data_IF_587258165299
#
_entry.id   IF_587258165299
#
_cell.length_a   1.000
_cell.length_b   1.000
_cell.length_c   1.000
_cell.angle_alpha   90.00
_cell.angle_beta   90.00
_cell.angle_gamma   90.00
#
_symmetry.space_group_name_H-M   'P 1'
#
loop_
_entity.id
_entity.type
_entity.pdbx_description
1 polymer ?
#
# COMPACT_ATOMS: atom_id res chain seq x y z
N UNK A 1 11.79 5.59 -17.48
CA UNK A 1 10.82 3.83 -17.89
C UNK A 1 9.70 3.88 -16.70
N UNK A 2 8.69 3.98 -16.93
CA UNK A 2 7.67 3.70 -16.21
C UNK A 2 7.56 2.82 -15.44
N UNK A 3 6.99 2.35 -14.18
CA UNK A 3 7.05 1.77 -13.24
C UNK A 3 6.12 0.80 -13.33
N UNK A 4 4.79 1.09 -14.33
CA UNK A 4 3.37 1.15 -14.45
C UNK A 4 3.36 0.03 -15.05
N UNK A 5 4.28 -0.55 -16.34
CA UNK A 5 3.95 -1.05 -17.45
C UNK A 5 4.73 -2.24 -16.45
N UNK A 6 5.91 -2.67 -15.80
CA UNK A 6 6.05 -3.69 -15.00
C UNK A 6 5.53 -4.34 -13.97
N UNK A 7 4.47 -3.15 -13.47
CA UNK A 7 3.68 -3.78 -12.73
C UNK A 7 2.14 -4.29 -13.81
N UNK A 8 2.13 -3.72 -14.88
CA UNK A 8 0.70 -4.37 -15.85
C UNK A 8 1.46 -5.71 -16.30
N UNK A 9 2.38 -5.61 -16.73
CA UNK A 9 3.34 -7.07 -17.00
C UNK A 9 3.25 -8.48 -16.05
N UNK A 10 3.53 -7.91 -14.61
CA UNK A 10 3.30 -8.68 -13.84
C UNK A 10 1.88 -9.37 -13.82
N UNK A 11 1.31 -8.23 -13.65
CA UNK A 11 -0.64 -8.73 -13.36
C UNK A 11 -0.96 -9.59 -14.43
N UNK A 12 -0.27 -9.33 -15.61
CA UNK A 12 -0.60 -10.34 -16.72
C UNK A 12 -0.11 -11.56 -16.34
N UNK A 13 0.89 -11.58 -16.45
CA UNK A 13 1.52 -13.10 -15.82
C UNK A 13 1.59 -13.92 -14.98
N UNK A 14 0.78 -13.27 -13.95
CA UNK A 14 -0.22 -13.98 -12.81
C UNK A 14 -1.70 -13.77 -13.00
N UNK A 15 -1.69 -13.80 -13.94
CA UNK A 15 -3.34 -14.23 -14.39
C UNK A 15 -3.96 -15.55 -13.68
N UNK A 16 -3.56 -16.29 -13.65
CA UNK A 16 -3.55 -17.66 -12.76
C UNK A 16 -4.53 -17.58 -11.29
N UNK A 17 -5.34 -18.52 -11.21
CA UNK A 17 -5.60 -18.30 -9.46
C UNK A 17 -4.67 -18.60 -8.76
N UNK A 18 -3.37 -19.42 -9.09
CA UNK A 18 -2.09 -19.82 -8.38
C UNK A 18 -1.49 -19.00 -8.53
N UNK A 19 -1.35 -18.25 -9.43
CA UNK A 19 -0.20 -17.18 -9.81
C UNK A 19 -0.32 -15.88 -9.12
N UNK A 20 -1.78 -15.57 -9.21
CA UNK A 20 -2.01 -14.18 -8.27
C UNK A 20 -1.97 -14.42 -6.97
N UNK A 21 -1.75 -15.71 -6.46
CA UNK A 21 -1.55 -15.87 -4.71
C UNK A 21 -0.17 -16.16 -4.76
N UNK A 22 0.72 -16.26 -6.04
CA UNK A 22 2.09 -16.04 -5.40
C UNK A 22 2.50 -14.81 -5.86
N UNK A 23 1.59 -13.97 -6.80
CA UNK A 23 2.10 -12.53 -6.72
C UNK A 23 2.02 -11.48 -5.39
N UNK A 24 0.75 -11.70 -5.19
CA UNK A 24 0.49 -11.28 -3.16
C UNK A 24 1.48 -11.75 -2.75
N UNK A 25 2.31 -13.09 -2.41
CA UNK A 25 2.91 -13.64 -1.73
C UNK A 25 4.05 -12.77 -1.91
N UNK A 26 4.89 -12.65 -2.84
CA UNK A 26 6.01 -11.66 -3.34
C UNK A 26 5.29 -10.15 -3.15
N UNK A 27 4.69 -9.33 -3.15
CA UNK A 27 4.63 -8.40 -2.80
C UNK A 27 4.41 -8.10 -1.21
N UNK A 28 4.22 -8.89 -0.65
CA UNK A 28 4.17 -9.00 0.70
C UNK A 28 5.46 -9.47 1.29
N UNK A 29 6.16 -9.88 0.40
CA UNK A 29 7.57 -10.51 1.11
C UNK A 29 8.54 -9.36 0.76
N UNK A 30 8.41 -8.71 -0.45
CA UNK A 30 9.35 -7.65 -1.22
C UNK A 30 9.45 -5.90 -0.87
N UNK A 31 8.15 -5.64 -0.65
CA UNK A 31 8.02 -4.50 -0.33
C UNK A 31 7.54 -4.18 1.04
N UNK A 32 8.96 -3.67 1.80
CA UNK A 32 9.01 -3.06 3.23
C UNK A 32 7.57 -2.15 3.70
N UNK A 33 6.79 -1.42 3.07
CA UNK A 33 5.40 -1.18 2.77
C UNK A 33 4.56 -1.90 3.76
N UNK A 34 4.19 -3.07 2.68
CA UNK A 34 3.55 -4.32 3.35
C UNK A 34 3.90 -4.64 4.42
N UNK A 35 4.80 -4.74 4.88
CA UNK A 35 5.32 -5.54 6.40
C UNK A 35 4.73 -4.68 7.62
N UNK A 36 4.91 -2.81 6.70
CA UNK A 36 4.24 -2.39 7.97
C UNK A 36 2.83 -2.13 7.98
N UNK A 37 2.03 -2.12 6.82
CA UNK A 37 0.81 -2.09 6.59
C UNK A 37 -0.23 -3.61 7.42
N UNK A 38 0.78 -4.66 6.87
CA UNK A 38 0.16 -6.05 7.75
C UNK A 38 0.25 -5.88 9.11
N UNK A 39 1.55 -5.60 9.87
CA UNK A 39 1.67 -4.95 11.18
C UNK A 39 0.60 -4.27 12.02
N UNK A 40 -0.15 -2.93 11.65
CA UNK A 40 -1.22 -2.15 12.10
C UNK A 40 -2.44 -2.88 11.67
N UNK A 41 -2.52 -3.20 10.45
CA UNK A 41 -3.63 -4.46 10.46
C UNK A 41 -4.01 -5.38 11.44
N UNK A 42 -2.77 -6.40 11.27
CA UNK A 42 -3.19 -7.35 12.46
C UNK A 42 -3.19 -6.81 14.40
N UNK A 43 -2.64 -5.82 14.50
CA UNK A 43 -2.75 -5.19 15.53
C UNK A 43 -4.11 -4.78 16.16
N UNK A 44 -5.16 -3.84 14.98
CA UNK A 44 -6.58 -3.66 14.78
C UNK A 44 -7.04 -4.74 14.62
N UNK A 45 -6.79 -6.18 14.10
CA UNK A 45 -7.50 -6.96 14.13
C UNK A 45 -7.89 -7.58 15.40
N UNK A 46 -6.95 -7.73 16.39
CA UNK A 46 -7.11 -8.10 17.86
C UNK A 46 -7.50 -7.63 18.66
N UNK A 47 -8.44 -6.69 18.00
CA UNK A 47 -10.06 -5.70 18.56
C UNK A 47 -10.74 -5.71 18.02
N UNK A 48 -11.06 -5.93 16.87
CA UNK A 48 -11.76 -5.98 15.81
C UNK A 48 -13.44 -7.09 16.04
N UNK A 49 -13.89 -6.38 15.88
CA UNK A 49 -15.22 -7.62 15.75
C UNK A 49 -15.16 -8.38 14.65
N UNK A 50 -16.00 -9.38 14.87
CA UNK A 50 -15.51 -10.90 14.55
C UNK A 50 -16.67 -10.52 12.78
N UNK A 51 -17.22 -9.97 13.13
CA UNK A 51 -18.07 -9.59 11.55
C UNK A 51 -17.37 -7.96 10.91
N UNK A 52 -16.64 -7.59 11.71
CA UNK A 52 -15.61 -6.51 10.97
C UNK A 52 -15.82 -5.97 9.40
N UNK A 53 -16.71 -4.99 9.25
CA UNK A 53 -16.43 -4.35 7.98
C UNK A 53 -15.17 -3.99 7.34
N UNK A 54 -14.46 -3.87 6.59
CA UNK A 54 -13.31 -3.15 5.86
C UNK A 54 -13.02 -2.76 4.73
N UNK A 55 -13.15 -1.14 4.64
CA UNK A 55 -12.67 -0.69 2.71
C UNK A 55 -11.32 -0.81 2.80
N UNK A 56 -11.23 -1.07 1.06
CA UNK A 56 -9.27 -0.98 0.93
C UNK A 56 -9.59 0.18 0.11
N UNK A 57 -9.23 1.67 0.11
CA UNK A 57 -9.38 2.61 -0.77
C UNK A 57 -8.30 3.01 -1.92
N UNK A 58 -8.34 2.70 -3.25
CA UNK A 58 -7.05 2.67 -3.73
C UNK A 58 -6.66 0.98 -3.53
N UNK A 59 -7.67 0.23 -4.14
CA UNK A 59 -7.06 -1.53 -3.85
C UNK A 59 -5.77 -1.91 -4.71
N UNK A 60 -6.54 -1.89 -5.76
CA UNK A 60 -5.29 -1.56 -7.09
C UNK A 60 -5.46 -2.96 -7.26
N UNK A 61 -4.31 -4.33 -7.12
CA UNK A 61 -4.69 -5.84 -7.34
C UNK A 61 -5.21 -6.28 -5.91
N UNK A 62 -5.83 -5.99 -5.06
CA UNK A 62 -6.39 -6.15 -4.02
C UNK A 62 -5.97 -7.02 -3.00
N UNK A 63 -4.20 -7.07 -3.01
CA UNK A 63 -3.41 -7.30 -2.30
C UNK A 63 -3.63 -7.50 -0.72
N UNK A 64 -4.32 -6.27 -0.41
CA UNK A 64 -4.58 -6.18 0.93
C UNK A 64 -5.72 -6.30 1.22
N UNK A 65 -6.74 -6.53 0.24
CA UNK A 65 -8.33 -7.48 0.85
C UNK A 65 -8.01 -8.88 0.65
N UNK A 66 -7.06 -9.52 -0.25
CA UNK A 66 -6.35 -10.59 -0.13
C UNK A 66 -6.00 -11.02 1.24
N UNK A 67 -5.11 -10.14 1.97
CA UNK A 67 -4.29 -10.42 3.29
C UNK A 67 -5.42 -10.54 4.90
N UNK A 68 -6.50 -9.57 4.58
CA UNK A 68 -7.31 -9.41 5.72
C UNK A 68 -8.29 -10.39 5.65
N UNK A 69 -8.85 -10.86 4.61
CA UNK A 69 -9.64 -12.20 3.97
C UNK A 69 -9.23 -13.29 4.93
N UNK A 70 -7.57 -13.46 4.96
CA UNK A 70 -7.44 -14.75 5.40
C UNK A 70 -7.10 -14.26 7.02
N UNK A 71 -7.67 -13.16 7.42
CA UNK A 71 -7.48 -13.13 8.98
C UNK A 71 -8.40 -13.63 9.78
N UNK A 72 -9.29 -13.74 9.09
CA UNK A 72 -10.99 -13.61 9.71
C UNK A 72 -11.43 -14.15 7.98
N UNK A 73 -12.43 -15.00 8.11
CA UNK A 73 -13.49 -15.40 7.31
C UNK A 73 -14.74 -14.78 7.46
N UNK A 74 -15.16 -13.98 8.44
CA UNK A 74 -15.90 -13.51 8.82
C UNK A 74 -16.51 -11.81 8.11
N UNK A 75 -15.07 -11.28 8.39
CA UNK A 75 -14.93 -9.98 8.15
C UNK A 75 -15.35 -9.74 6.13
N UNK A 76 -16.10 -8.77 6.66
CA UNK A 76 -17.14 -8.08 4.86
C UNK A 76 -15.14 -7.25 4.08
N UNK A 77 -15.17 -7.44 2.92
CA UNK A 77 -14.25 -6.19 2.94
C UNK A 77 -14.36 -5.90 1.36
N UNK A 78 -14.76 -4.56 1.40
CA UNK A 78 -14.92 -3.75 -0.02
C UNK A 78 -13.01 -3.56 -0.39
N UNK A 79 -13.27 -3.52 -1.76
CA UNK A 79 -12.17 -2.57 -2.42
C UNK A 79 -12.58 -1.84 -3.70
N UNK A 80 -12.19 -0.48 -3.56
CA UNK A 80 -12.35 0.26 -4.32
C UNK A 80 -11.09 1.13 -4.91
N UNK A 81 -11.72 1.32 -6.08
CA UNK A 81 -10.15 1.65 -7.31
C UNK A 81 -11.05 2.27 -8.44
N UNK A 82 -10.18 3.26 -9.15
CA UNK A 82 -10.59 4.16 -10.84
C UNK A 82 -10.66 3.25 -11.82
N UNK A 83 -9.53 2.15 -11.68
CA UNK A 83 -9.31 1.31 -12.77
C UNK A 83 -10.24 0.53 -13.08
N UNK A 84 -10.75 -0.08 -13.98
CA UNK A 84 -12.01 -0.93 -14.11
C UNK A 84 -11.27 -1.97 -14.14
N UNK A 85 -10.82 -2.22 -14.89
CA UNK A 85 -9.65 -3.52 -15.07
C UNK A 85 -9.36 -4.32 -13.90
N UNK A 86 -8.71 -3.40 -13.73
CA UNK A 86 -8.17 -4.39 -11.87
C UNK A 86 -9.19 -4.78 -11.18
N UNK A 87 -10.37 -3.35 -11.23
CA UNK A 87 -11.69 -4.14 -10.38
C UNK A 87 -12.11 -5.47 -10.71
N UNK A 88 -12.26 -5.54 -12.00
CA UNK A 88 -12.94 -6.89 -13.12
C UNK A 88 -12.02 -8.04 -12.57
N UNK A 89 -10.58 -8.08 -12.90
CA UNK A 89 -9.82 -8.99 -12.71
C UNK A 89 -9.75 -9.58 -11.25
N UNK A 90 -9.80 -8.32 -9.74
CA UNK A 90 -10.09 -8.91 -8.62
C UNK A 90 -11.40 -9.31 -8.45
N UNK A 91 -12.91 -8.67 -9.00
CA UNK A 91 -13.96 -9.57 -8.60
C UNK A 91 -13.98 -11.13 -8.77
N UNK A 92 -13.52 -11.27 -10.01
CA UNK A 92 -13.21 -12.55 -10.89
C UNK A 92 -11.93 -13.23 -10.07
N UNK A 93 -11.28 -12.85 -9.46
CA UNK A 93 -10.22 -13.94 -8.68
C UNK A 93 -11.05 -13.98 -7.46
N UNK A 94 -11.67 -12.80 -7.07
CA UNK A 94 -12.33 -13.19 -5.30
C UNK A 94 -13.84 -14.34 -5.41
N UNK A 95 -14.37 -14.15 -6.64
CA UNK A 95 -15.42 -15.13 -6.94
C UNK A 95 -15.03 -16.48 -6.75
N UNK A 96 -13.79 -16.65 -7.50
CA UNK A 96 -13.32 -18.04 -7.61
C UNK A 96 -12.84 -18.42 -6.79
N UNK A 97 -12.62 -17.97 -5.74
CA UNK A 97 -11.53 -18.38 -4.22
C UNK A 97 -12.45 -18.63 -3.49
N UNK A 98 -14.02 -18.61 -4.11
CA UNK A 98 -14.77 -18.93 -2.46
C UNK A 98 -15.52 -17.46 -1.57
N UNK A 99 -14.57 -16.43 -1.75
CA UNK A 99 -15.27 -15.24 -0.60
C UNK A 99 -16.21 -14.36 -1.45
N UNK A 100 -17.05 -14.98 -2.83
CA UNK A 100 -17.98 -13.52 -3.83
C UNK A 100 -19.14 -13.12 -2.60
N UNK A 101 -19.50 -13.81 -1.89
CA UNK A 101 -20.18 -12.28 -0.97
C UNK A 101 -19.99 -11.70 -0.01
N UNK A 102 -18.59 -12.29 0.86
CA UNK A 102 -17.78 -11.09 1.19
C UNK A 102 -17.21 -9.69 0.84
N UNK A 103 -16.25 -10.30 -0.73
CA UNK A 103 -15.54 -9.66 -0.66
C UNK A 103 -16.02 -8.95 -2.09
N UNK A 104 -15.89 -7.86 -2.21
CA UNK A 104 -16.28 -6.84 -3.32
C UNK A 104 -15.51 -5.80 -3.94
N UNK A 105 -15.37 -5.82 -5.47
CA UNK A 105 -14.43 -4.73 -5.87
C UNK A 105 -15.36 -3.75 -6.94
N UNK A 106 -15.08 -2.83 -6.60
CA UNK A 106 -16.03 -1.73 -7.49
C UNK A 106 -15.29 -0.45 -7.59
N UNK A 107 -15.74 0.02 -8.77
CA UNK A 107 -15.23 1.55 -9.10
C UNK A 107 -15.67 2.53 -8.76
N UNK A 108 -15.00 3.40 -8.26
CA UNK A 108 -15.45 4.61 -7.26
C UNK A 108 -13.97 5.55 -7.20
N UNK A 109 -14.28 6.70 -7.47
CA UNK A 109 -13.56 8.02 -6.83
C UNK A 109 -13.61 8.14 -5.70
N UNK A 110 -12.73 8.38 -5.07
CA UNK A 110 -12.53 8.68 -3.38
C UNK A 110 -13.22 9.76 -3.43
N UNK A 111 -12.78 10.93 -4.17
CA UNK A 111 -13.04 12.20 -4.28
C UNK A 111 -14.66 13.00 -4.07
N UNK A 112 -15.45 11.52 -4.17
CA UNK A 112 -17.23 11.60 -4.37
C UNK A 112 -17.84 10.27 -3.72
N UNK A 113 -16.64 9.34 -3.17
CA UNK A 113 -17.57 8.06 -2.97
C UNK A 113 -17.44 8.34 -0.98
N UNK A 114 -18.71 8.38 -0.84
CA UNK A 114 -18.47 7.97 0.53
C UNK A 114 -20.04 6.88 1.07
N UNK A 115 -19.63 6.65 1.94
CA UNK A 115 -20.61 5.11 2.86
C UNK A 115 -20.59 5.35 4.10
N UNK A 116 -21.44 6.33 4.56
CA UNK A 116 -21.64 6.83 5.80
C UNK A 116 -21.65 5.74 6.89
N UNK A 117 -20.78 5.89 7.82
CA UNK A 117 -20.95 5.17 9.60
C UNK A 117 -20.91 3.10 8.66
N UNK A 118 -20.32 2.98 7.82
CA UNK A 118 -19.56 1.49 6.85
C UNK A 118 -18.78 0.91 7.79
N UNK A 119 -17.79 1.29 8.20
CA UNK A 119 -16.36 0.70 8.16
C UNK A 119 -15.88 0.73 9.40
N UNK A 120 -14.96 -0.49 9.89
CA UNK A 120 -14.62 -0.38 11.19
C UNK A 120 -13.22 0.01 10.64
N UNK A 121 -12.61 -0.34 9.54
CA UNK A 121 -11.78 -0.16 9.52
C UNK A 121 -11.17 0.68 7.79
N UNK A 122 -10.50 1.27 7.79
CA UNK A 122 -10.50 1.61 6.23
C UNK A 122 -9.04 1.82 5.88
N UNK A 123 -8.25 1.13 4.55
CA UNK A 123 -7.21 0.90 4.13
C UNK A 123 -6.71 1.87 3.11
N UNK A 124 -5.71 2.82 3.09
CA UNK A 124 -5.21 4.08 1.93
C UNK A 124 -4.06 3.84 1.81
N UNK A 125 -3.13 3.48 0.70
CA UNK A 125 -1.99 2.53 0.99
C UNK A 125 -1.98 3.10 -0.82
N UNK A 126 -1.05 4.22 -0.43
CA UNK A 126 0.00 4.99 -1.70
C UNK A 126 -1.26 5.25 -2.64
N UNK A 127 -1.61 6.18 -2.35
CA UNK A 127 -3.11 7.04 -3.09
C UNK A 127 -3.29 8.38 -3.36
N UNK A 128 -2.71 8.68 -1.53
CA UNK A 128 -3.13 10.20 -1.40
C UNK A 128 -2.26 11.43 -2.19
N UNK A 129 -1.37 10.45 -2.57
CA UNK A 129 -0.04 11.46 -3.11
C UNK A 129 -0.77 11.52 -4.38
N UNK A 130 -1.53 10.90 -5.30
CA UNK A 130 -1.62 10.90 -6.38
C UNK A 130 -3.23 11.85 -6.66
N UNK A 131 -3.69 12.56 -5.77
CA UNK A 131 -5.03 13.11 -5.79
C UNK A 131 -4.90 14.36 -5.21
N UNK A 132 -5.26 15.23 -5.82
CA UNK A 132 -5.01 17.12 -5.69
C UNK A 132 -5.75 16.97 -4.53
N UNK A 133 -7.06 17.12 -4.53
CA UNK A 133 -7.84 17.52 -2.95
C UNK A 133 -7.96 16.36 -2.20
N UNK A 134 -7.14 15.95 -1.68
CA UNK A 134 -6.47 14.93 -0.57
C UNK A 134 -7.31 14.95 0.84
N UNK A 135 -7.42 16.37 0.93
CA UNK A 135 -8.47 16.45 2.20
C UNK A 135 -9.52 16.38 2.43
N UNK A 136 -10.24 16.56 1.09
CA UNK A 136 -11.68 16.37 0.79
C UNK A 136 -12.03 14.58 0.73
N UNK A 137 -11.06 13.96 0.08
CA UNK A 137 -10.42 12.28 0.45
C UNK A 137 -10.82 12.03 1.97
N UNK A 138 -9.78 12.91 2.71
CA UNK A 138 -9.69 12.52 3.78
C UNK A 138 -11.23 12.43 5.01
N UNK A 139 -11.87 13.63 4.40
CA UNK A 139 -13.03 13.77 4.64
C UNK A 139 -14.12 12.81 4.29
N UNK A 140 -14.03 12.07 3.35
CA UNK A 140 -15.12 11.61 2.50
C UNK A 140 -14.78 10.17 3.57
N UNK A 141 -13.42 9.51 3.92
CA UNK A 141 -13.14 8.30 4.44
C UNK A 141 -13.33 8.74 6.20
N UNK A 142 -13.53 9.67 6.57
CA UNK A 142 -14.00 9.85 7.70
C UNK A 142 -15.06 9.51 7.71
N UNK A 143 -16.19 10.39 6.89
CA UNK A 143 -17.49 10.31 6.91
C UNK A 143 -18.14 8.69 6.89
N UNK A 144 -17.45 7.79 6.02
CA UNK A 144 -16.90 6.22 5.71
C UNK A 144 -16.59 5.63 6.93
N UNK A 145 -16.34 6.19 7.67
CA UNK A 145 -15.64 5.29 8.91
C UNK A 145 -17.16 4.96 10.41
N UNK A 146 -17.38 4.43 11.02
CA UNK A 146 -17.74 4.14 11.99
C UNK A 146 -17.31 4.65 13.50
N UNK A 147 -18.06 5.10 14.17
CA UNK A 147 -17.62 5.92 15.70
C UNK A 147 -17.04 5.13 16.44
N UNK A 148 -15.37 5.52 16.38
CA UNK A 148 -14.05 4.23 16.77
C UNK A 148 -13.59 3.42 15.87
N UNK A 149 -13.99 3.81 14.60
CA UNK A 149 -13.46 3.19 13.53
C UNK A 149 -11.73 3.36 12.86
N UNK A 150 -11.00 2.55 12.18
CA UNK A 150 -9.53 3.08 12.48
C UNK A 150 -9.48 3.32 10.52
N UNK A 151 -8.79 4.61 10.41
CA UNK A 151 -7.86 4.66 9.25
C UNK A 151 -6.47 4.65 9.42
N UNK A 152 -5.90 3.66 8.48
CA UNK A 152 -4.07 3.35 8.42
C UNK A 152 -3.77 4.00 6.71
N UNK A 153 -3.21 4.11 6.44
CA UNK A 153 -2.34 5.22 5.68
C UNK A 153 -0.90 4.77 5.38
N UNK A 154 -1.02 4.38 4.15
CA UNK A 154 0.67 4.41 3.80
C UNK A 154 1.18 5.68 2.80
N UNK A 155 1.96 6.12 2.66
CA UNK A 155 2.41 7.20 1.67
C UNK A 155 3.69 7.66 1.60
N UNK A 156 4.24 8.09 0.87
CA UNK A 156 5.35 8.66 0.72
C UNK A 156 5.91 9.98 1.39
N UNK A 157 6.95 10.38 2.52
CA UNK A 157 7.02 11.43 3.02
C UNK A 157 7.95 12.49 2.39
N UNK A 158 8.44 13.80 2.92
CA UNK A 158 8.79 14.59 2.29
C UNK A 158 10.07 14.73 2.47
N UNK A 159 11.04 13.35 2.91
CA UNK A 159 12.15 13.59 3.30
C UNK A 159 13.03 12.18 2.51
N UNK A 160 12.34 12.25 1.36
CA UNK A 160 13.04 11.82 0.02
C UNK A 160 11.68 10.55 -0.70
N UNK A 161 10.87 10.91 -1.10
CA UNK A 161 10.07 9.89 -1.47
C UNK A 161 10.30 9.73 -3.14
N UNK A 162 11.10 10.85 -4.14
CA UNK A 162 11.17 10.83 -5.51
C UNK A 162 12.66 11.08 -5.19
N UNK A 163 13.18 10.25 -6.24
CA UNK A 163 14.92 10.98 -6.61
C UNK A 163 14.74 12.18 -7.32
N UNK A 164 14.20 12.90 -6.99
CA UNK A 164 13.55 14.25 -8.43
C UNK A 164 14.34 15.61 -8.19
N UNK A 165 14.57 15.54 -6.64
CA UNK A 165 15.58 16.70 -6.02
C UNK A 165 16.72 16.96 -6.59
N UNK A 166 17.52 16.00 -7.88
CA UNK A 166 18.83 16.71 -8.15
C UNK A 166 18.56 16.42 -9.62
N UNK A 167 18.45 17.23 -10.15
CA UNK A 167 19.48 18.05 -11.86
C UNK A 167 17.96 17.68 -12.90
N UNK A 168 16.86 17.87 -12.91
CA UNK A 168 16.09 17.53 -13.81
C UNK A 168 15.60 16.56 -14.19
N UNK A 169 15.54 15.54 -13.89
CA UNK A 169 14.82 14.20 -14.04
C UNK A 169 13.68 13.99 -13.48
N UNK A 170 13.01 14.23 -14.48
CA UNK A 170 10.91 13.62 -14.12
C UNK A 170 11.09 12.75 -13.34
N UNK A 171 10.52 12.91 -12.23
CA UNK A 171 9.88 11.80 -11.41
C UNK A 171 9.93 10.40 -11.69
N UNK A 172 10.37 9.71 -10.90
CA UNK A 172 10.22 8.15 -11.26
C UNK A 172 8.68 7.43 -11.08
N UNK A 173 7.80 8.12 -11.06
CA UNK A 173 6.53 7.90 -11.14
C UNK A 173 6.03 9.40 -11.51
N UNK A 174 5.69 9.43 -12.82
CA UNK A 174 5.12 10.76 -13.50
C UNK A 174 3.10 11.08 -13.10
N UNK A 175 2.83 10.16 -12.34
CA UNK A 175 1.43 10.15 -11.62
C UNK A 175 1.48 11.08 -10.24
N UNK A 176 2.16 11.47 -9.61
CA UNK A 176 2.31 12.04 -8.18
C UNK A 176 1.91 13.66 -8.36
N UNK A 177 1.23 13.67 -7.48
CA UNK A 177 0.81 15.31 -7.50
C UNK A 177 1.42 16.10 -6.97
N UNK A 178 2.21 15.47 -5.42
CA UNK A 178 3.05 15.59 -4.64
C UNK A 178 4.05 14.41 -4.23
N UNK A 179 4.99 15.04 -3.82
CA UNK A 179 6.69 14.26 -3.47
C UNK A 179 6.45 13.44 -2.08
N UNK A 180 5.39 13.91 -1.04
CA UNK A 180 4.95 12.98 -0.53
C UNK A 180 4.53 13.97 0.96
N UNK A 181 4.35 13.46 2.40
CA UNK A 181 3.79 14.66 3.42
C UNK A 181 4.58 14.51 4.22
N UNK A 182 4.78 15.75 4.69
CA UNK A 182 5.50 16.35 6.36
C UNK A 182 4.70 15.44 7.17
N UNK A 183 5.18 14.92 8.35
CA UNK A 183 4.51 14.15 9.28
C UNK A 183 2.94 15.72 10.30
N UNK A 184 3.75 16.47 10.32
CA UNK A 184 2.73 17.61 10.53
C UNK A 184 2.12 18.26 10.13
N UNK A 185 2.21 18.22 8.66
CA UNK A 185 1.20 18.32 7.23
C UNK A 185 0.14 17.78 7.13
N UNK A 186 0.46 16.08 7.46
CA UNK A 186 -0.37 15.44 7.14
C UNK A 186 -1.46 15.06 8.29
N UNK A 187 -1.14 15.36 9.53
CA UNK A 187 -1.41 15.81 10.84
C UNK A 187 -2.72 16.11 10.59
N UNK A 188 -2.45 17.26 10.77
CA UNK A 188 -3.17 18.47 10.81
C UNK A 188 -4.34 18.64 9.66
N UNK A 189 -3.77 17.93 7.91
CA UNK A 189 -5.17 17.46 7.49
C UNK A 189 -6.04 16.35 7.95
N UNK A 190 -5.68 15.42 8.26
CA UNK A 190 -6.63 14.59 9.38
C UNK A 190 -7.49 15.01 10.36
N UNK A 191 -6.49 16.16 11.67
CA UNK A 191 -7.42 16.81 12.44
C UNK A 191 -8.43 17.44 11.34
N UNK A 192 -8.15 18.62 10.47
CA UNK A 192 -9.22 19.15 10.30
C UNK A 192 -10.35 18.49 9.15
N UNK A 193 -10.08 16.94 8.85
CA UNK A 193 -10.97 16.02 8.42
C UNK A 193 -11.99 15.46 9.54
N UNK A 194 -11.45 15.80 10.55
CA UNK A 194 -12.61 15.58 11.73
C UNK A 194 -11.62 14.20 12.51
N UNK A 195 -10.57 13.60 12.35
CA UNK A 195 -10.14 12.49 12.91
C UNK A 195 -8.96 12.62 14.49
N UNK A 196 -9.54 12.36 15.20
CA UNK A 196 -9.23 12.03 16.68
C UNK A 196 -7.87 11.16 16.86
N UNK A 197 -6.94 11.33 17.77
CA UNK A 197 -5.82 10.23 17.93
C UNK A 197 -4.93 9.65 16.80
N UNK A 198 -4.06 10.68 16.40
CA UNK A 198 -4.02 10.59 15.42
C UNK A 198 -2.30 9.72 15.55
N UNK A 199 -1.41 8.84 15.01
CA UNK A 199 -0.11 8.60 15.15
C UNK A 199 0.67 8.21 13.90
N UNK A 200 1.43 9.09 13.90
CA UNK A 200 2.29 9.27 12.56
C UNK A 200 3.49 8.26 12.94
N UNK A 201 4.54 7.21 12.02
CA UNK A 201 5.31 6.76 12.45
C UNK A 201 6.24 6.84 10.77
N UNK A 202 7.70 7.12 10.73
CA UNK A 202 8.44 6.88 9.65
C UNK A 202 8.87 5.61 9.30
N UNK A 203 8.37 5.09 7.73
CA UNK A 203 8.88 3.86 7.63
C UNK A 203 9.86 3.90 6.46
N UNK A 204 11.03 3.43 6.18
CA UNK A 204 12.09 3.09 5.21
C UNK A 204 12.95 4.41 5.95
N UNK A 205 13.54 3.70 7.15
CA UNK A 205 14.87 4.64 7.28
C UNK A 205 15.88 3.51 7.37
N UNK A 206 16.99 4.24 7.46
CA UNK A 206 18.41 3.99 6.92
C UNK A 206 18.44 2.36 6.43
N UNK A 207 17.55 1.61 7.63
CA UNK A 207 17.80 0.01 6.82
C UNK A 207 17.05 -0.49 5.77
N UNK A 208 16.25 0.03 5.88
CA UNK A 208 14.88 0.13 4.74
C UNK A 208 15.22 0.65 3.46
N UNK A 209 15.83 2.07 3.74
CA UNK A 209 16.48 2.42 2.40
C UNK A 209 17.58 1.93 1.74
N UNK A 210 17.97 1.00 2.59
CA UNK A 210 19.51 -0.18 1.85
C UNK A 210 18.84 -0.91 1.51
N UNK A 211 17.65 -1.50 2.42
CA UNK A 211 17.20 -2.82 1.74
C UNK A 211 16.66 -2.68 0.35
N UNK A 212 15.76 -1.46 0.36
CA UNK A 212 15.25 -0.72 -1.30
C UNK A 212 16.04 -0.57 -2.19
N UNK A 213 17.47 -0.36 -1.89
CA UNK A 213 18.57 0.03 -2.30
C UNK A 213 19.11 -1.31 -3.69
N UNK A 214 19.29 -2.18 -2.50
CA UNK A 214 19.84 -4.00 -2.65
C UNK A 214 18.91 -4.27 -3.71
N UNK A 215 17.50 -5.04 -3.37
CA UNK A 215 16.22 -5.79 -3.59
C UNK A 215 15.67 -4.75 -5.00
N UNK A 216 15.46 -3.51 -5.07
CA UNK A 216 14.64 -2.90 -5.72
C UNK A 216 15.09 -1.92 -6.97
N UNK A 217 16.71 -1.03 -6.46
CA UNK A 217 16.95 0.23 -7.40
C UNK A 217 17.97 -0.23 -8.06
N UNK A 218 19.24 -1.18 -7.13
CA UNK A 218 19.95 -1.99 -8.25
C UNK A 218 19.58 -3.07 -9.31
N UNK A 219 18.93 -4.27 -8.78
CA UNK A 219 18.44 -4.81 -10.00
C UNK A 219 17.62 -4.28 -11.38
N UNK A 220 16.91 -2.91 -10.92
CA UNK A 220 15.83 -2.55 -11.89
C UNK A 220 17.12 -1.80 -12.77
N UNK A 221 18.30 -0.69 -12.17
CA UNK A 221 19.38 -0.64 -13.09
C UNK A 221 20.33 -1.86 -13.86
N UNK A 222 20.60 -2.94 -13.84
CA UNK A 222 21.66 -4.07 -14.11
C UNK A 222 20.64 -4.10 -15.25
N UNK A 223 19.14 -4.45 -15.06
CA UNK A 223 17.97 -5.05 -15.92
C UNK A 223 18.04 -3.57 -17.25
N UNK A 224 18.09 -2.43 -16.82
CA UNK A 224 18.25 -1.50 -17.95
C UNK A 224 19.85 -1.51 -18.39
N UNK A 225 20.83 -1.80 -18.14
CA UNK A 225 21.89 -1.71 -18.70
C UNK A 225 22.30 -3.15 -19.73
N UNK A 226 21.03 -4.02 -19.54
CA UNK A 226 21.06 -5.28 -20.44
C UNK A 226 20.80 -6.42 -20.15
N UNK A 227 20.05 -7.37 -20.97
CA UNK A 227 19.01 -8.59 -21.36
C UNK A 227 20.13 -10.00 -20.40
N UNK A 228 21.31 -9.63 -20.41
CA UNK A 228 22.30 -10.21 -19.81
C UNK A 228 22.27 -10.60 -18.22
N UNK A 229 21.99 -9.47 -17.38
CA UNK A 229 21.52 -9.73 -15.98
C UNK A 229 20.30 -10.10 -15.93
N UNK A 230 19.37 -10.69 -16.55
CA UNK A 230 18.52 -11.78 -15.98
C UNK A 230 19.08 -13.32 -15.78
N UNK A 231 20.16 -13.19 -16.40
CA UNK A 231 21.33 -14.72 -15.83
C UNK A 231 21.53 -14.59 -14.40
N UNK A 232 21.98 -13.31 -14.41
CA UNK A 232 23.04 -12.73 -12.97
C UNK A 232 22.06 -12.33 -11.86
N UNK A 233 20.94 -12.07 -12.00
CA UNK A 233 19.98 -11.70 -10.91
C UNK A 233 19.26 -13.12 -10.15
N UNK A 234 19.14 -14.13 -10.88
CA UNK A 234 19.23 -15.40 -9.34
C UNK A 234 20.08 -15.34 -8.63
N UNK A 235 21.52 -15.54 -9.05
CA UNK A 235 22.63 -15.21 -8.33
C UNK A 235 22.35 -14.65 -6.85
N UNK A 236 22.27 -13.05 -7.75
CA UNK A 236 22.27 -11.95 -7.14
C UNK A 236 21.49 -11.76 -5.56
N UNK A 237 20.49 -12.28 -6.36
CA UNK A 237 19.15 -12.59 -4.64
C UNK A 237 19.40 -13.44 -4.27
N UNK A 238 20.11 -14.43 -4.60
CA UNK A 238 20.50 -16.12 -3.44
C UNK A 238 21.10 -15.30 -2.37
N UNK A 239 22.38 -14.34 -2.63
CA UNK A 239 23.07 -13.53 -1.40
C UNK A 239 22.20 -12.25 -0.85
N UNK A 240 21.80 -11.53 -1.78
CA UNK A 240 20.70 -10.01 -1.00
C UNK A 240 19.49 -10.08 -0.62
N UNK A 241 18.73 -11.24 -1.15
CA UNK A 241 17.42 -11.43 -0.47
C UNK A 241 17.32 -11.53 1.34
N UNK A 242 18.48 -12.79 1.41
CA UNK A 242 18.52 -12.64 3.17
C UNK A 242 18.47 -11.67 3.74
N UNK A 243 20.17 -10.70 3.33
CA UNK A 243 20.40 -9.25 4.01
C UNK A 243 19.03 -8.53 3.42
N UNK A 244 18.75 -8.20 2.48
CA UNK A 244 17.18 -7.42 2.00
C UNK A 244 16.17 -7.91 3.37
N UNK A 245 15.80 -9.01 3.35
CA UNK A 245 14.93 -9.24 4.93
C UNK A 245 15.41 -9.05 6.16
N UNK A 246 16.40 -9.08 6.51
CA UNK A 246 17.09 -8.65 7.78
C UNK A 246 16.82 -7.05 8.29
N UNK A 247 17.26 -6.77 6.81
CA UNK A 247 17.27 -5.05 6.76
C UNK A 247 15.74 -5.02 6.87
N UNK A 248 14.83 -5.00 6.30
CA UNK A 248 13.24 -4.74 6.64
C UNK A 248 12.74 -5.62 7.77
N UNK A 249 13.23 -6.24 8.41
CA UNK A 249 12.81 -6.67 9.74
C UNK A 249 13.62 -5.56 10.62
N UNK A 250 15.11 -5.10 10.97
CA UNK A 250 15.52 -4.23 11.44
C UNK A 250 14.45 -2.81 11.11
N UNK A 251 14.46 -2.38 9.79
CA UNK A 251 13.60 -1.47 10.10
C UNK A 251 12.08 -1.60 10.64
N UNK A 252 11.42 -2.19 10.53
CA UNK A 252 9.94 -2.46 11.22
C UNK A 252 10.05 -2.81 12.53
N UNK A 253 11.32 -2.77 13.51
CA UNK A 253 10.96 -2.94 14.48
C UNK A 253 11.37 -1.84 15.41
N UNK A 254 12.37 -0.83 14.88
CA UNK A 254 12.94 0.61 14.78
C UNK A 254 12.44 1.51 15.06
N UNK A 255 12.19 2.36 16.22
CA UNK A 255 12.17 4.17 15.47
C UNK A 255 12.81 4.40 15.06
N UNK A 256 12.14 5.16 13.97
CA UNK A 256 12.71 6.14 12.99
C UNK A 256 12.43 7.73 13.30
N UNK A 257 13.10 8.78 13.73
CA UNK A 257 13.07 10.02 13.68
C UNK A 257 13.38 10.64 12.22
N UNK A 258 13.38 9.73 10.72
CA UNK A 258 13.39 10.30 9.34
C UNK A 258 13.26 8.70 8.63
N UNK A 259 12.18 9.22 7.43
CA UNK A 259 12.22 8.04 6.67
C UNK A 259 11.89 7.96 5.44
N UNK A 260 11.65 7.34 4.48
CA UNK A 260 11.57 8.15 2.71
C UNK A 260 10.01 7.28 2.98
N UNK A 261 9.34 7.05 3.78
CA UNK A 261 7.61 6.98 4.12
C UNK A 261 7.01 6.83 5.04
N UNK A 262 5.98 7.19 5.22
CA UNK A 262 4.86 7.11 6.64
C UNK A 262 3.92 6.06 6.49
N UNK A 263 3.62 5.46 7.62
CA UNK A 263 2.23 4.93 7.99
C UNK A 263 1.42 5.85 8.83
N UNK A 264 0.23 6.10 9.09
CA UNK A 264 -0.09 7.11 9.75
C UNK A 264 -1.67 6.36 10.09
N UNK A 265 -1.98 6.06 11.13
CA UNK A 265 -3.30 5.76 11.93
C UNK A 265 -3.90 6.85 12.74
N UNK A 266 -5.37 6.72 12.32
CA UNK A 266 -6.06 7.91 13.10
C UNK A 266 -7.42 7.04 13.05
N UNK A 267 -7.77 7.72 13.66
CA UNK A 267 -9.65 7.46 14.48
C UNK A 267 -10.66 8.28 14.42
N UNK A 268 -12.24 7.85 14.15
CA UNK A 268 -13.00 8.77 13.89
C UNK A 268 -13.47 8.94 15.18
#
# INVERSE_FOLDING_TARGET
MHYDPIKRQAGRIFRSKGGRVVFFRLLNLLLLRSWYIRKEIRKWARFATPDASVLDAGSGFGQYVHYVSKLSGNFTVKGIDVKEEEIEICNRFFRSDGHGSKIVFEKADLTTFVEPDAYDLILCVDVLEHIQEDVLVMENLQKSLKKGGCLIISTPSDKGGSDVHKNGDTSFIEEHVRDGYAVEEIEQKLGRAGFRRIESLYSYGKPGQLSWKLSMKYPVKMLNLGKVFFLVLPLYYLVIFPVAMLLNSRDLYKKHSSGTGLIVKAVK
#
